data_IF_789032887354
#
_entry.id   IF_789032887354
#
_cell.length_a   1.000
_cell.length_b   1.000
_cell.length_c   1.000
_cell.angle_alpha   90.00
_cell.angle_beta   90.00
_cell.angle_gamma   90.00
#
_symmetry.space_group_name_H-M   'P 1'
#
loop_
_entity.id
_entity.type
_entity.pdbx_description
1 polymer ?
#
# COMPACT_ATOMS: atom_id res chain seq x y z
N UNK A 1 -21.44 9.40 -17.00
CA UNK A 1 -22.18 10.07 -15.38
C UNK A 1 -20.40 8.76 -14.66
N UNK A 2 -19.82 9.85 -14.35
CA UNK A 2 -18.18 10.06 -13.22
C UNK A 2 -19.22 10.71 -11.71
N UNK A 3 -19.31 9.82 -11.04
CA UNK A 3 -19.36 9.88 -9.46
C UNK A 3 -18.26 10.01 -9.04
N UNK A 4 -18.41 11.18 -7.66
CA UNK A 4 -17.44 11.71 -6.67
C UNK A 4 -15.71 11.11 -6.79
N UNK A 5 -15.41 11.27 -5.83
CA UNK A 5 -13.86 10.88 -5.39
C UNK A 5 -14.17 9.93 -3.99
N UNK A 6 -15.35 9.54 -3.52
CA UNK A 6 -16.13 8.73 -2.92
C UNK A 6 -16.35 7.10 -3.86
N UNK A 7 -16.75 7.32 -5.04
CA UNK A 7 -17.27 6.30 -5.84
C UNK A 7 -15.83 5.47 -5.95
N UNK A 8 -14.81 6.27 -6.39
CA UNK A 8 -13.23 5.65 -6.88
C UNK A 8 -12.61 5.52 -6.11
N UNK A 9 -12.71 5.59 -4.33
CA UNK A 9 -12.79 5.22 -3.23
C UNK A 9 -13.28 4.22 -2.89
N UNK A 10 -14.83 3.94 -3.02
CA UNK A 10 -15.14 2.56 -2.68
C UNK A 10 -14.66 1.69 -3.63
N UNK A 11 -14.39 1.85 -5.04
CA UNK A 11 -13.86 0.94 -5.81
C UNK A 11 -13.05 0.70 -5.37
N UNK A 12 -11.95 1.29 -5.15
CA UNK A 12 -10.42 1.28 -4.61
C UNK A 12 -10.84 0.12 -3.34
N UNK A 13 -11.47 0.53 -2.55
CA UNK A 13 -11.80 -0.54 -1.11
C UNK A 13 -11.84 -1.56 -1.65
N UNK A 14 -13.13 -1.84 -2.06
CA UNK A 14 -13.73 -3.15 -2.73
C UNK A 14 -12.55 -3.67 -3.61
N UNK A 15 -11.56 -3.37 -4.21
CA UNK A 15 -10.72 -3.98 -4.94
C UNK A 15 -9.80 -4.83 -3.74
N UNK A 16 -9.17 -3.84 -2.87
CA UNK A 16 -8.16 -4.10 -1.58
C UNK A 16 -8.94 -5.00 -0.66
N UNK A 17 -10.45 -5.30 -0.45
CA UNK A 17 -10.98 -5.90 0.11
C UNK A 17 -11.46 -7.42 -0.60
N UNK A 18 -11.44 -7.30 -2.02
CA UNK A 18 -11.18 -8.80 -2.31
C UNK A 18 -10.20 -9.01 -2.39
N UNK A 19 -9.06 -8.37 -2.66
CA UNK A 19 -7.67 -9.27 -2.36
C UNK A 19 -7.60 -9.81 -0.80
N UNK A 20 -7.99 -8.95 0.05
CA UNK A 20 -8.08 -9.26 1.65
C UNK A 20 -8.57 -10.44 1.65
N UNK A 21 -9.85 -10.65 0.92
CA UNK A 21 -11.13 -11.90 0.99
C UNK A 21 -10.12 -13.15 0.03
N UNK A 22 -9.85 -13.01 -0.86
CA UNK A 22 -8.96 -13.90 -1.41
C UNK A 22 -7.99 -14.50 -1.18
N UNK A 23 -7.23 -13.90 -0.13
CA UNK A 23 -5.87 -13.97 0.41
C UNK A 23 -6.24 -15.08 1.71
N UNK A 24 -7.23 -14.94 2.65
CA UNK A 24 -7.72 -14.95 3.43
C UNK A 24 -8.80 -16.24 3.56
N UNK A 25 -9.25 -16.77 2.29
CA UNK A 25 -9.49 -17.99 1.36
C UNK A 25 -8.66 -18.64 1.44
N UNK A 26 -7.20 -18.55 0.64
CA UNK A 26 -6.72 -19.46 0.48
C UNK A 26 -5.37 -19.76 1.92
N UNK A 27 -5.17 -19.05 3.02
CA UNK A 27 -5.11 -19.03 4.14
C UNK A 27 -5.47 -19.66 4.76
N UNK A 28 -7.04 -19.55 5.00
CA UNK A 28 -8.12 -20.60 5.62
C UNK A 28 -8.11 -22.14 4.58
N UNK A 29 -8.05 -22.13 3.36
CA UNK A 29 -7.74 -23.78 2.47
C UNK A 29 -6.31 -24.20 2.85
N UNK A 30 -5.18 -23.66 2.45
CA UNK A 30 -3.77 -24.13 3.10
C UNK A 30 -3.49 -24.43 4.18
N UNK A 31 -3.90 -23.67 5.20
CA UNK A 31 -3.63 -23.60 6.56
C UNK A 31 -2.22 -22.91 6.49
N UNK A 32 -2.04 -21.95 7.64
CA UNK A 32 -0.92 -20.80 8.14
C UNK A 32 0.37 -21.36 7.72
N UNK A 33 0.72 -23.21 8.03
CA UNK A 33 1.76 -23.32 7.90
C UNK A 33 2.19 -23.57 6.50
N UNK A 34 1.43 -23.49 5.61
CA UNK A 34 2.34 -23.91 4.67
C UNK A 34 2.81 -22.31 4.07
N UNK A 35 2.31 -21.18 4.35
CA UNK A 35 2.81 -19.82 4.24
C UNK A 35 4.57 -19.79 4.91
N UNK A 36 4.77 -20.48 5.99
CA UNK A 36 5.49 -20.56 6.37
C UNK A 36 6.83 -21.16 6.10
N UNK A 37 6.53 -22.03 5.28
CA UNK A 37 7.12 -22.77 4.52
C UNK A 37 8.09 -22.12 3.41
N UNK A 38 9.44 -21.88 3.30
CA UNK A 38 10.18 -21.25 2.01
C UNK A 38 9.53 -21.89 0.98
N UNK A 39 9.85 -21.52 -0.70
CA UNK A 39 9.76 -22.23 -1.64
C UNK A 39 11.08 -22.28 -2.09
N UNK A 40 11.08 -23.51 -2.87
CA UNK A 40 12.54 -24.07 -3.31
C UNK A 40 13.12 -22.85 -4.71
N UNK A 41 14.36 -22.22 -4.30
CA UNK A 41 15.35 -23.22 -3.82
C UNK A 41 15.25 -23.31 -2.20
N UNK A 42 14.88 -22.19 -1.53
CA UNK A 42 15.31 -21.45 -0.60
C UNK A 42 14.64 -22.48 0.86
N UNK A 43 14.20 -23.52 0.30
CA UNK A 43 13.76 -24.85 1.40
C UNK A 43 14.73 -25.32 1.56
N UNK A 44 15.82 -25.75 0.83
CA UNK A 44 17.27 -26.37 0.85
C UNK A 44 18.39 -25.68 1.36
N UNK A 45 19.16 -25.88 2.15
CA UNK A 45 19.12 -27.40 2.70
C UNK A 45 17.58 -27.29 3.97
N UNK A 46 17.32 -28.17 4.38
CA UNK A 46 15.50 -28.37 5.29
C UNK A 46 15.89 -27.33 6.81
N UNK A 47 16.98 -27.58 7.58
CA UNK A 47 17.71 -27.04 9.06
C UNK A 47 17.53 -25.70 8.84
N UNK A 48 17.58 -24.85 7.29
CA UNK A 48 18.12 -23.53 7.07
C UNK A 48 16.60 -22.79 6.76
N UNK A 49 15.62 -23.45 6.39
CA UNK A 49 13.97 -23.37 6.36
C UNK A 49 13.77 -22.04 7.58
N UNK A 50 13.72 -22.32 8.77
CA UNK A 50 12.93 -22.12 9.76
C UNK A 50 13.55 -20.13 10.02
N UNK A 51 15.11 -20.55 9.57
CA UNK A 51 15.98 -19.22 9.79
C UNK A 51 15.27 -17.99 8.59
N UNK A 52 15.30 -18.68 7.05
CA UNK A 52 15.02 -18.31 6.43
C UNK A 52 13.88 -17.44 6.51
N UNK A 53 12.43 -18.60 6.82
CA UNK A 53 11.26 -17.56 7.26
C UNK A 53 11.22 -16.41 7.85
N UNK A 54 12.34 -16.53 8.63
CA UNK A 54 11.87 -15.44 9.56
C UNK A 54 12.68 -14.27 8.99
N UNK A 55 14.11 -14.51 8.36
CA UNK A 55 14.82 -13.34 7.98
C UNK A 55 13.95 -13.14 6.29
N UNK A 56 13.04 -13.75 5.93
CA UNK A 56 11.86 -13.09 4.99
C UNK A 56 11.03 -12.45 6.16
N UNK A 57 10.34 -12.46 6.76
CA UNK A 57 9.47 -12.32 7.71
C UNK A 57 9.83 -11.02 8.12
N UNK A 58 10.90 -10.46 8.73
CA UNK A 58 11.52 -9.52 9.48
C UNK A 58 11.73 -8.62 8.12
N UNK A 59 12.14 -9.11 7.12
CA UNK A 59 12.38 -8.09 5.43
C UNK A 59 11.18 -7.61 4.99
N UNK A 60 10.05 -8.55 5.15
CA UNK A 60 9.01 -7.60 4.62
C UNK A 60 8.34 -6.56 5.44
N UNK A 61 8.57 -7.13 6.91
CA UNK A 61 7.92 -6.06 7.91
C UNK A 61 8.51 -4.82 7.77
N UNK A 62 10.09 -4.80 7.77
CA UNK A 62 11.09 -3.84 7.56
C UNK A 62 10.81 -3.03 6.24
N UNK A 63 10.36 -3.44 4.87
CA UNK A 63 10.02 -2.84 3.64
C UNK A 63 8.28 -2.33 4.31
N UNK A 64 7.68 -3.27 5.06
CA UNK A 64 6.30 -2.73 5.01
C UNK A 64 6.46 -1.24 5.49
N UNK A 65 7.19 -1.34 6.70
CA UNK A 65 7.53 0.26 7.29
C UNK A 65 8.36 1.29 6.52
N UNK A 66 9.25 1.14 5.64
CA UNK A 66 9.79 1.91 4.81
C UNK A 66 8.99 2.60 3.49
N UNK A 67 7.52 1.41 3.32
CA UNK A 67 6.31 1.63 2.33
C UNK A 67 5.69 2.94 3.27
N UNK A 68 5.49 3.04 4.39
CA UNK A 68 5.00 3.43 4.95
C UNK A 68 5.18 4.94 5.44
N UNK A 69 6.86 4.57 5.90
CA UNK A 69 7.20 6.05 5.58
C UNK A 69 7.21 6.93 4.75
N UNK A 70 7.90 6.29 3.21
CA UNK A 70 7.83 7.02 2.28
C UNK A 70 6.41 7.23 1.80
N UNK A 71 5.33 7.01 2.52
CA UNK A 71 4.10 7.65 1.77
C UNK A 71 4.25 8.71 3.19
N UNK A 72 4.17 8.89 4.01
CA UNK A 72 4.27 9.70 5.13
C UNK A 72 5.24 10.90 4.19
N UNK A 73 6.59 11.05 3.78
CA UNK A 73 7.39 11.89 3.05
C UNK A 73 6.74 12.66 2.19
N UNK A 74 6.32 11.48 1.09
CA UNK A 74 5.43 11.74 0.11
C UNK A 74 4.23 13.00 0.36
N UNK A 75 3.50 13.01 0.97
CA UNK A 75 2.33 13.33 1.85
C UNK A 75 2.90 14.75 2.53
N UNK A 76 4.04 14.57 3.06
CA UNK A 76 5.24 15.99 3.63
C UNK A 76 5.36 16.65 2.56
N UNK A 77 5.79 15.99 1.64
CA UNK A 77 6.54 17.04 0.39
C UNK A 77 5.14 17.32 -0.30
N UNK A 78 4.44 17.22 -0.43
CA UNK A 78 3.28 18.27 -1.19
C UNK A 78 2.30 18.67 -0.29
N UNK A 79 2.76 18.84 1.19
CA UNK A 79 2.07 19.73 1.91
C UNK A 79 3.07 21.13 2.20
N UNK A 80 4.82 20.53 1.13
CA UNK A 80 5.98 21.62 1.67
C UNK A 80 5.14 22.36 0.31
N UNK A 81 5.16 21.48 -0.84
CA UNK A 81 4.81 21.64 -2.13
C UNK A 81 3.16 23.03 -2.41
N UNK A 82 2.57 22.85 -1.72
CA UNK A 82 1.31 23.51 -1.28
C UNK A 82 1.43 24.88 -0.15
N UNK A 83 2.45 24.56 0.54
CA UNK A 83 2.90 25.89 1.21
C UNK A 83 3.71 26.83 0.41
N UNK A 84 4.72 26.34 -0.38
CA UNK A 84 5.49 27.47 -1.34
C UNK A 84 4.49 27.71 -2.34
N UNK A 85 4.21 26.98 -2.95
CA UNK A 85 2.45 27.79 -4.44
C UNK A 85 1.96 28.67 -3.49
N UNK A 86 1.50 28.44 -2.49
CA UNK A 86 0.39 29.75 -1.61
C UNK A 86 1.26 30.72 -1.02
N UNK A 87 2.20 30.43 -0.47
CA UNK A 87 2.70 31.53 0.75
C UNK A 87 4.02 32.57 -0.53
N UNK A 88 4.63 31.07 -0.94
CA UNK A 88 5.83 31.46 -1.50
C UNK A 88 5.75 32.73 -3.23
N UNK A 89 4.85 31.93 -3.95
CA UNK A 89 4.46 32.32 -5.28
C UNK A 89 2.93 32.94 -5.57
N UNK A 90 2.66 32.75 -4.22
CA UNK A 90 1.32 33.71 -4.09
C UNK A 90 -0.19 32.87 -4.97
N UNK A 91 0.48 31.75 -5.57
CA UNK A 91 -0.74 30.84 -5.94
C UNK A 91 -1.64 30.59 -5.00
N UNK A 92 -3.49 30.44 -5.60
CA UNK A 92 -4.58 30.35 -5.07
C UNK A 92 -4.79 29.40 -5.75
N UNK A 93 -5.00 28.05 -4.96
CA UNK A 93 -5.37 26.84 -5.31
C UNK A 93 -6.81 26.86 -5.13
N UNK A 94 -7.60 27.46 -5.58
CA UNK A 94 -9.09 27.26 -6.29
C UNK A 94 -9.68 25.87 -6.71
N UNK A 95 -9.30 24.88 -5.97
CA UNK A 95 -10.27 23.59 -6.14
C UNK A 95 -11.60 23.58 -5.96
N UNK A 96 -11.61 23.85 -7.29
CA UNK A 96 -13.05 24.27 -8.41
C UNK A 96 -13.88 22.93 -8.51
N UNK A 97 -14.18 21.91 -7.38
CA UNK A 97 -15.22 20.82 -8.04
C UNK A 97 -15.53 20.61 -9.24
N UNK A 98 -16.12 21.82 -10.31
CA UNK A 98 -16.25 21.99 -11.26
C UNK A 98 -15.62 22.84 -12.58
N UNK A 99 -14.93 22.30 -13.65
CA UNK A 99 -14.35 22.59 -14.45
C UNK A 99 -15.59 23.91 -14.82
N UNK A 100 -15.69 25.30 -14.67
CA UNK A 100 -15.86 26.57 -15.02
C UNK A 100 -16.15 25.78 -17.69
N UNK A 101 -16.94 24.79 -17.57
CA UNK A 101 -17.63 24.88 -18.77
C UNK A 101 -17.86 26.23 -19.38
N UNK A 102 -17.05 27.46 -20.19
CA UNK A 102 -17.22 28.30 -21.25
C UNK A 102 -16.64 27.86 -22.67
#
# INVERSE_FOLDING_TARGET
MIGWPTEWLDEVGNQLWAVLGAFRGEVSRQGVMTLFRPVAPFNRPDFLAPAVTIAALLSVLLLSGVAVAALGAFVTALIALYLLLVQVFGVTIEVHPFGTGA
#
